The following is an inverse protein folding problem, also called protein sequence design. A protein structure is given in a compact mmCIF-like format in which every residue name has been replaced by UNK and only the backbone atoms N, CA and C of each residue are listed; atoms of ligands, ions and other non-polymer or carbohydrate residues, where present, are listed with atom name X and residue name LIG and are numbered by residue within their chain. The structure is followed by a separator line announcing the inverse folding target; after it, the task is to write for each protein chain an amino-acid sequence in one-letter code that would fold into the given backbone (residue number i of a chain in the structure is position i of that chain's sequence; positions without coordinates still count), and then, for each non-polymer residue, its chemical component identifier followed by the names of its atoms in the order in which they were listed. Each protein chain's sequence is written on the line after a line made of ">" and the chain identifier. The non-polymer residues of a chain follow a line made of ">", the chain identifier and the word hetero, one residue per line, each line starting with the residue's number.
data_IF_919714291623
#
_entry.id   IF_919714291623
#
_cell.length_a   1.000
_cell.length_b   1.000
_cell.length_c   1.000
_cell.angle_alpha   90.00
_cell.angle_beta   90.00
_cell.angle_gamma   90.00
#
_symmetry.space_group_name_H-M   'P 1'
#
loop_
_entity.id
_entity.type
_entity.pdbx_description
1 polymer ?
#
# COMPACT_ATOMS: atom_id res chain seq x y z
N UNK A 1 5.55 9.46 -8.80
CA UNK A 1 4.28 9.34 -8.72
C UNK A 1 3.95 8.35 -7.92
N UNK A 2 4.10 8.34 -6.01
CA UNK A 2 3.32 7.24 -5.16
C UNK A 2 3.09 5.64 -5.56
N UNK A 3 2.18 6.04 -7.02
CA UNK A 3 1.61 5.11 -7.25
C UNK A 3 2.68 3.87 -8.20
N UNK A 4 3.75 4.54 -9.03
CA UNK A 4 4.95 4.45 -9.65
C UNK A 4 5.94 3.80 -8.56
N UNK A 5 6.02 4.32 -7.35
CA UNK A 5 6.98 4.07 -6.42
C UNK A 5 6.64 2.52 -5.75
N UNK A 6 5.32 2.61 -5.55
CA UNK A 6 4.97 1.01 -5.09
C UNK A 6 4.35 0.39 -6.12
N UNK A 7 4.20 0.45 -7.67
CA UNK A 7 4.26 -0.19 -8.73
C UNK A 7 3.09 -0.59 -8.39
N UNK A 8 2.03 0.07 -8.12
CA UNK A 8 0.45 -0.03 -8.53
C UNK A 8 -0.35 0.94 -8.84
N UNK A 9 -1.62 0.67 -9.95
CA UNK A 9 -1.93 1.26 -10.91
C UNK A 9 -2.23 2.48 -10.12
N UNK A 10 -2.50 4.23 -10.71
CA UNK A 10 -2.75 4.96 -9.83
C UNK A 10 -4.47 4.95 -8.81
N UNK A 11 -5.10 4.21 -9.82
CA UNK A 11 -6.51 3.95 -10.22
C UNK A 11 -6.69 3.14 -8.69
N UNK A 12 -5.67 2.05 -8.77
CA UNK A 12 -5.78 1.18 -7.42
C UNK A 12 -5.20 2.07 -6.24
N UNK A 13 -4.41 2.75 -6.15
CA UNK A 13 -3.99 3.59 -5.31
C UNK A 13 -5.27 4.29 -4.48
N UNK A 14 -6.13 5.51 -5.59
CA UNK A 14 -6.87 5.80 -5.30
C UNK A 14 -8.08 5.10 -4.29
N UNK A 15 -8.03 3.66 -4.99
CA UNK A 15 -9.22 3.09 -4.20
C UNK A 15 -8.66 2.24 -2.85
N UNK A 16 -7.55 2.18 -2.53
CA UNK A 16 -7.08 2.01 -1.51
C UNK A 16 -7.08 3.08 -0.18
N UNK A 17 -6.47 3.76 -1.13
CA UNK A 17 -6.70 5.52 0.14
C UNK A 17 -8.69 5.85 0.64
N UNK A 18 -9.00 5.71 -0.38
CA UNK A 18 -10.42 5.58 0.16
C UNK A 18 -11.24 4.68 0.69
N UNK A 19 -10.45 3.27 1.11
CA UNK A 19 -10.57 2.33 2.19
C UNK A 19 -12.05 1.54 1.62
N UNK A 20 -12.20 2.00 -0.36
CA UNK A 20 -12.92 1.14 -0.71
C UNK A 20 -12.27 -0.21 -1.79
N UNK A 21 -10.61 -0.25 -1.01
CA UNK A 21 -9.93 -1.40 -1.38
C UNK A 21 -9.20 -2.24 -0.15
N UNK A 22 -8.95 -3.09 0.60
CA UNK A 22 -7.80 -3.66 1.35
C UNK A 22 -6.68 -3.47 0.71
N UNK A 23 -5.52 -2.96 1.90
CA UNK A 23 -4.38 -3.78 1.15
C UNK A 23 -3.97 -5.32 1.14
N UNK A 24 -3.32 -5.41 -0.21
CA UNK A 24 -3.17 -6.76 -0.15
C UNK A 24 -1.75 -7.16 0.02
N UNK A 25 -1.38 -8.39 0.68
CA UNK A 25 0.02 -8.86 1.22
C UNK A 25 0.98 -8.35 0.12
N UNK A 26 1.17 -8.58 -1.26
CA UNK A 26 2.08 -8.14 -2.24
C UNK A 26 2.33 -6.36 -1.78
N UNK A 27 0.90 -5.52 -1.74
CA UNK A 27 1.37 -4.17 -1.18
C UNK A 27 1.98 -3.54 -0.30
N UNK A 28 1.40 -4.62 0.88
CA UNK A 28 2.23 -4.31 2.59
C UNK A 28 3.67 -4.60 2.39
N UNK A 29 4.20 -5.66 1.78
CA UNK A 29 5.33 -5.85 1.39
C UNK A 29 6.24 -4.80 0.20
N UNK A 30 5.47 -3.96 -0.40
CA UNK A 30 5.67 -3.06 -1.27
C UNK A 30 6.36 -1.55 -0.31
N UNK A 31 4.98 -1.15 0.84
CA UNK A 31 5.50 -0.71 1.87
C UNK A 31 6.25 -0.20 2.66
N UNK A 32 6.46 -1.86 3.14
CA UNK A 32 7.59 -2.17 4.19
C UNK A 32 9.32 -1.87 2.77
N UNK A 33 9.58 -2.45 2.00
CA UNK A 33 10.85 -2.41 1.47
C UNK A 33 10.96 -0.89 0.32
N UNK A 34 10.00 -0.23 -0.24
CA UNK A 34 10.30 1.20 -0.44
C UNK A 34 9.86 2.15 0.31
N UNK A 35 8.82 2.38 1.63
CA UNK A 35 8.80 3.30 2.28
C UNK A 35 9.70 2.84 3.72
N UNK A 36 10.24 1.93 4.00
CA UNK A 36 10.37 1.86 5.49
C UNK A 36 9.12 1.35 6.78
N UNK A 37 7.79 1.36 6.26
CA UNK A 37 6.43 1.28 6.99
C UNK A 37 6.90 0.16 7.80
N UNK A 38 6.91 -0.30 9.04
CA UNK A 38 7.03 -1.41 10.01
C UNK A 38 5.83 -2.55 9.14
N UNK A 39 5.85 -3.43 9.17
CA UNK A 39 4.85 -4.66 8.81
C UNK A 39 3.36 -4.42 9.93
N UNK A 40 4.15 -4.10 11.34
CA UNK A 40 3.11 -4.00 12.34
C UNK A 40 2.30 -3.15 12.56
N UNK A 41 2.38 -2.21 11.86
CA UNK A 41 1.52 -0.79 11.39
C UNK A 41 1.17 -0.88 10.58
N UNK A 42 1.49 -1.72 9.25
CA UNK A 42 0.72 -1.77 8.15
C UNK A 42 -0.65 -3.23 8.86
N UNK A 43 -0.44 -3.94 9.43
CA UNK A 43 -1.50 -5.08 9.92
C UNK A 43 -2.06 -4.78 10.86
N UNK A 44 -1.65 -3.64 11.39
CA UNK A 44 -2.86 -2.87 12.66
C UNK A 44 -3.68 -1.71 12.00
N UNK A 45 -3.86 -1.58 10.84
CA UNK A 45 -4.13 -0.33 10.07
C UNK A 45 -4.75 -0.79 8.54
N UNK A 46 -4.67 -1.77 8.03
CA UNK A 46 -4.79 -2.16 6.52
C UNK A 46 -6.24 -3.00 6.35
#
# INVERSE_FOLDING_TARGET
>A
DLAQLLEVPAGRLSQILSGKRRVTLDLAKRLYERLGIPPEFILKNA
#
